data_IF_755356953846
#
_entry.id   IF_755356953846
#
_cell.length_a   1.000
_cell.length_b   1.000
_cell.length_c   1.000
_cell.angle_alpha   90.00
_cell.angle_beta   90.00
_cell.angle_gamma   90.00
#
_symmetry.space_group_name_H-M   'P 1'
#
loop_
_entity.id
_entity.type
_entity.pdbx_description
1 polymer ?
#
# COMPACT_ATOMS: atom_id res chain seq x y z
N UNK A 1 -2.67 3.72 -23.79
CA UNK A 1 -1.44 2.29 -23.95
C UNK A 1 -1.58 1.42 -23.40
N UNK A 2 -1.82 0.41 -23.74
CA UNK A 2 -2.01 -0.92 -23.20
C UNK A 2 -0.41 -1.86 -23.11
N UNK A 3 -0.63 -2.36 -21.74
CA UNK A 3 0.52 -3.30 -21.23
C UNK A 3 0.07 -4.49 -21.95
N UNK A 4 1.57 -4.91 -22.13
CA UNK A 4 1.96 -5.87 -22.62
C UNK A 4 2.15 -6.75 -21.76
N UNK A 5 1.54 -8.28 -21.60
CA UNK A 5 2.01 -9.05 -20.76
C UNK A 5 3.13 -9.77 -21.48
N UNK A 6 4.19 -10.28 -21.01
CA UNK A 6 5.63 -10.60 -21.33
C UNK A 6 5.42 -12.42 -21.00
N UNK A 7 5.33 -13.05 -21.43
CA UNK A 7 5.36 -14.52 -21.64
C UNK A 7 6.92 -15.06 -21.54
N UNK A 8 7.42 -15.63 -20.76
CA UNK A 8 8.35 -15.78 -21.10
C UNK A 8 8.46 -17.86 -20.35
N UNK A 9 8.14 -18.57 -21.40
CA UNK A 9 8.24 -20.18 -20.98
C UNK A 9 9.39 -19.89 -22.21
N UNK A 10 10.63 -20.43 -21.97
CA UNK A 10 11.26 -21.52 -21.62
C UNK A 10 12.75 -21.60 -21.74
N UNK A 11 13.54 -22.73 -20.81
CA UNK A 11 14.46 -22.51 -21.07
C UNK A 11 15.09 -24.35 -21.37
N UNK A 12 15.58 -24.39 -22.77
CA UNK A 12 15.67 -25.39 -23.80
C UNK A 12 16.97 -26.54 -22.18
N UNK A 13 16.98 -27.52 -22.44
CA UNK A 13 17.98 -28.65 -21.24
C UNK A 13 19.36 -28.34 -22.46
N UNK A 14 20.60 -28.44 -21.55
CA UNK A 14 21.33 -29.09 -21.73
C UNK A 14 22.50 -28.34 -20.98
N UNK A 15 23.52 -29.20 -20.11
CA UNK A 15 24.86 -28.88 -20.06
C UNK A 15 25.35 -29.11 -18.04
N UNK A 16 26.29 -29.82 -17.69
CA UNK A 16 26.24 -30.55 -17.02
C UNK A 16 27.17 -29.20 -16.08
N UNK A 17 27.53 -28.33 -14.87
CA UNK A 17 28.12 -27.95 -14.14
C UNK A 17 27.94 -28.53 -12.64
N UNK A 18 28.91 -29.36 -12.02
CA UNK A 18 28.77 -29.10 -10.45
C UNK A 18 29.26 -28.11 -9.96
N UNK A 19 28.32 -27.26 -8.89
CA UNK A 19 29.18 -26.33 -7.93
C UNK A 19 28.40 -26.93 -6.53
N UNK A 20 28.89 -26.93 -6.04
CA UNK A 20 29.20 -26.82 -4.41
C UNK A 20 28.27 -25.51 -3.76
N UNK A 21 27.54 -25.60 -3.16
CA UNK A 21 27.30 -24.55 -2.64
C UNK A 21 25.51 -24.05 -2.74
N UNK A 22 24.91 -25.09 -2.21
CA UNK A 22 23.33 -24.24 -1.24
C UNK A 22 23.51 -23.43 -0.72
N UNK A 23 23.65 -22.15 -1.34
CA UNK A 23 22.94 -20.81 -0.57
C UNK A 23 21.45 -20.82 -1.02
N UNK A 24 21.36 -21.35 0.13
CA UNK A 24 19.44 -21.23 -0.07
C UNK A 24 19.17 -19.82 -0.58
N UNK A 25 18.01 -19.84 -1.70
CA UNK A 25 17.95 -18.03 -2.05
C UNK A 25 17.14 -17.73 -1.42
N UNK A 26 17.13 -16.48 -1.23
CA UNK A 26 16.38 -15.30 -0.17
C UNK A 26 15.27 -15.76 -0.48
N UNK A 27 14.02 -16.61 0.31
CA UNK A 27 12.89 -16.91 0.46
C UNK A 27 12.22 -15.92 -0.09
N UNK A 28 11.69 -15.71 -1.63
CA UNK A 28 10.74 -14.45 -1.85
C UNK A 28 9.41 -14.41 -0.94
N UNK A 29 9.22 -13.64 0.02
CA UNK A 29 7.99 -13.52 1.03
C UNK A 29 7.01 -12.98 -0.14
N UNK A 30 5.73 -13.73 -0.37
CA UNK A 30 4.43 -13.72 -0.90
C UNK A 30 3.58 -13.13 -0.20
N UNK A 31 3.33 -11.82 -1.22
CA UNK A 31 2.16 -10.92 -0.25
C UNK A 31 0.79 -11.74 -0.63
N UNK A 32 -0.13 -11.81 0.69
CA UNK A 32 -0.92 -12.40 0.74
C UNK A 32 -2.20 -11.42 -0.34
N UNK A 33 -2.93 -12.38 -1.09
CA UNK A 33 -4.00 -12.26 -1.52
C UNK A 33 -5.06 -11.04 -0.93
N UNK A 34 -4.81 -11.75 0.52
CA UNK A 34 -5.77 -10.07 1.19
C UNK A 34 -5.69 -8.91 1.33
N UNK A 35 -3.77 -8.83 1.26
CA UNK A 35 -3.35 -7.06 1.08
C UNK A 35 -3.87 -6.60 -0.15
N UNK A 36 -3.65 -7.23 -1.64
CA UNK A 36 -4.21 -7.08 -2.60
C UNK A 36 -5.21 -6.95 -2.86
N UNK A 37 -6.27 -7.71 -2.52
CA UNK A 37 -7.57 -7.17 -2.23
C UNK A 37 -8.08 -6.10 -1.92
N UNK A 38 -7.41 -5.74 -0.72
CA UNK A 38 -7.78 -4.28 0.06
C UNK A 38 -7.06 -3.17 -1.23
N UNK A 39 -5.98 -3.50 -1.80
CA UNK A 39 -5.18 -2.33 -2.52
C UNK A 39 -6.63 -2.17 -3.52
N UNK A 40 -6.70 -3.10 -4.36
CA UNK A 40 -7.31 -3.07 -5.42
C UNK A 40 -9.24 -2.08 -4.80
N UNK A 41 -9.62 -2.59 -3.53
CA UNK A 41 -10.44 -2.42 -3.20
C UNK A 41 -10.79 -0.45 -3.30
N UNK A 42 -9.22 -0.52 -2.48
CA UNK A 42 -9.15 1.49 -2.42
C UNK A 42 -8.81 1.83 -4.33
N UNK A 43 -8.03 1.48 -4.67
CA UNK A 43 -7.78 1.97 -6.24
C UNK A 43 -9.37 2.07 -6.77
N UNK A 44 -10.02 1.21 -6.82
CA UNK A 44 -11.42 0.89 -6.95
C UNK A 44 -12.73 2.42 -6.63
N UNK A 45 -12.44 2.57 -5.24
CA UNK A 45 -13.22 3.56 -4.91
C UNK A 45 -12.73 5.12 -4.84
N UNK A 46 -11.22 5.18 -5.41
CA UNK A 46 -10.49 6.15 -5.41
C UNK A 46 -10.81 6.79 -6.84
N UNK A 47 -10.76 5.53 -7.98
CA UNK A 47 -10.93 6.18 -9.35
C UNK A 47 -12.12 6.54 -9.46
N UNK A 48 -13.30 6.00 -8.49
CA UNK A 48 -14.67 6.76 -8.65
C UNK A 48 -14.87 8.11 -7.80
N UNK A 49 -14.41 7.99 -6.96
CA UNK A 49 -14.23 9.55 -6.29
C UNK A 49 -13.80 10.79 -7.39
N UNK A 50 -12.49 10.04 -8.00
CA UNK A 50 -11.81 11.15 -8.81
C UNK A 50 -13.10 11.45 -10.13
N UNK A 51 -13.76 10.59 -10.81
CA UNK A 51 -14.68 10.37 -11.70
C UNK A 51 -15.51 11.34 -11.42
N UNK A 52 -15.96 11.23 -10.40
CA UNK A 52 -17.33 12.05 -9.86
C UNK A 52 -16.83 13.68 -9.44
N UNK A 53 -15.69 13.92 -9.30
CA UNK A 53 -15.21 14.89 -8.72
C UNK A 53 -14.63 16.00 -10.33
N UNK A 54 -14.47 14.99 -11.18
CA UNK A 54 -14.12 15.57 -12.51
C UNK A 54 -15.19 16.34 -13.29
N UNK A 55 -16.39 15.23 -13.24
CA UNK A 55 -17.93 15.56 -14.02
C UNK A 55 -18.56 16.66 -12.57
N UNK A 56 -18.15 16.81 -11.48
CA UNK A 56 -18.96 18.14 -10.56
C UNK A 56 -17.83 19.30 -10.72
N UNK A 57 -16.63 19.16 -11.25
CA UNK A 57 -16.10 19.96 -11.30
C UNK A 57 -16.61 21.39 -12.18
N UNK A 58 -17.05 22.31 -11.39
CA UNK A 58 -17.87 23.67 -12.10
C UNK A 58 -16.92 24.58 -12.60
N UNK A 59 -15.61 24.28 -13.18
CA UNK A 59 -14.90 25.22 -14.03
C UNK A 59 -15.19 24.16 -15.55
N UNK A 60 -14.86 22.79 -15.24
CA UNK A 60 -15.25 21.96 -16.61
C UNK A 60 -17.10 21.69 -17.22
N UNK A 61 -17.86 22.00 -15.76
CA UNK A 61 -19.32 22.12 -16.38
C UNK A 61 -19.99 23.27 -16.63
N UNK A 62 -18.93 24.28 -16.64
CA UNK A 62 -19.72 25.58 -16.42
C UNK A 62 -20.42 26.03 -15.82
N UNK A 63 -21.48 25.77 -14.60
CA UNK A 63 -22.41 25.97 -13.84
C UNK A 63 -21.84 25.43 -12.77
N UNK A 64 -22.85 25.87 -11.70
CA UNK A 64 -22.54 25.96 -10.16
C UNK A 64 -22.69 23.87 -9.54
N UNK A 65 -21.98 23.42 -9.32
CA UNK A 65 -22.42 22.38 -8.43
C UNK A 65 -23.80 22.10 -7.81
N UNK A 66 -24.36 20.91 -8.52
CA UNK A 66 -25.78 20.35 -7.50
C UNK A 66 -25.61 19.91 -6.85
N UNK A 67 -26.77 19.97 -5.18
CA UNK A 67 -26.80 19.31 -4.67
C UNK A 67 -26.63 17.89 -4.75
N UNK A 68 -27.33 17.22 -5.72
CA UNK A 68 -27.01 15.79 -5.98
C UNK A 68 -25.69 15.57 -6.37
N UNK A 69 -24.94 16.49 -6.95
CA UNK A 69 -23.49 16.11 -6.91
C UNK A 69 -22.55 16.29 -5.63
N UNK A 70 -23.06 17.44 -5.34
CA UNK A 70 -22.37 17.25 -4.13
C UNK A 70 -22.36 15.94 -2.93
N UNK A 71 -23.85 15.57 -2.67
CA UNK A 71 -24.34 14.19 -1.99
C UNK A 71 -23.48 13.25 -2.59
N UNK A 72 -23.33 13.18 -3.83
CA UNK A 72 -22.58 12.02 -4.43
C UNK A 72 -20.96 11.98 -4.68
N UNK A 73 -20.37 13.16 -4.45
CA UNK A 73 -19.05 13.26 -3.80
C UNK A 73 -18.62 12.79 -2.34
N UNK A 74 -19.13 13.68 -1.46
CA UNK A 74 -19.42 13.27 -0.41
C UNK A 74 -19.73 11.66 0.24
N UNK A 75 -20.82 11.16 -0.49
CA UNK A 75 -20.55 9.55 -0.39
C UNK A 75 -19.54 9.18 -0.58
N UNK A 76 -19.21 9.25 -2.16
CA UNK A 76 -17.94 8.63 -3.09
C UNK A 76 -16.54 8.96 -1.80
N UNK A 77 -16.05 10.09 -1.69
CA UNK A 77 -15.36 10.61 -0.33
C UNK A 77 -15.68 9.34 0.98
N UNK A 78 -16.65 9.24 1.72
CA UNK A 78 -16.24 8.46 2.34
C UNK A 78 -16.13 6.85 2.52
N UNK A 79 -16.78 6.68 1.11
CA UNK A 79 -16.35 5.04 0.89
C UNK A 79 -14.90 4.98 0.55
N UNK A 80 -14.08 5.71 0.52
CA UNK A 80 -12.61 5.91 -0.38
C UNK A 80 -12.34 5.69 0.90
N UNK A 81 -12.59 6.79 1.92
CA UNK A 81 -12.29 6.90 3.04
C UNK A 81 -11.74 6.08 3.85
N UNK A 82 -13.20 5.14 4.13
CA UNK A 82 -13.54 3.79 4.95
C UNK A 82 -12.02 2.90 4.42
N UNK A 83 -12.00 2.49 2.55
CA UNK A 83 -11.25 1.38 2.47
C UNK A 83 -9.46 2.32 2.63
N UNK A 84 -9.27 2.96 2.69
CA UNK A 84 -7.80 3.93 2.87
C UNK A 84 -8.08 3.64 4.78
N UNK A 85 -8.73 3.80 5.19
CA UNK A 85 -8.50 3.80 6.89
C UNK A 85 -8.14 1.88 7.22
N UNK A 86 -8.90 0.91 6.38
CA UNK A 86 -8.89 -0.39 6.59
C UNK A 86 -7.58 -0.32 6.22
N UNK A 87 -7.13 -0.17 5.16
CA UNK A 87 -5.75 -0.90 4.31
C UNK A 87 -4.93 0.03 5.54
N UNK A 88 -5.04 1.36 5.66
CA UNK A 88 -3.91 1.76 7.15
C UNK A 88 -3.86 0.56 8.08
N UNK A 89 -4.71 0.37 8.64
CA UNK A 89 -5.22 -0.67 9.66
C UNK A 89 -4.36 -1.96 9.37
N UNK A 90 -4.62 -2.49 7.73
CA UNK A 90 -4.30 -3.75 7.51
C UNK A 90 -3.04 -4.30 8.23
N UNK A 91 -2.94 -5.40 8.88
CA UNK A 91 -1.36 -5.96 9.60
C UNK A 91 -0.93 -7.19 8.52
N UNK A 92 0.23 -5.94 8.09
CA UNK A 92 1.08 -6.92 7.18
C UNK A 92 1.63 -7.93 8.32
N UNK A 93 1.73 -9.34 7.64
CA UNK A 93 2.40 -10.51 8.14
C UNK A 93 3.93 -10.51 7.67
N UNK A 94 4.70 -9.86 6.71
CA UNK A 94 5.42 -9.98 6.27
C UNK A 94 6.56 -8.83 5.85
N UNK A 95 8.02 -9.22 5.35
CA UNK A 95 8.41 -7.78 4.49
C UNK A 95 8.01 -7.03 3.84
N UNK A 96 7.39 -8.14 2.67
CA UNK A 96 7.46 -8.07 1.21
C UNK A 96 5.94 -7.34 1.61
N UNK A 97 4.94 -8.31 2.21
CA UNK A 97 3.89 -6.80 2.69
C UNK A 97 3.54 -5.74 3.17
N UNK A 98 4.64 -5.31 4.15
CA UNK A 98 5.26 -3.77 4.32
C UNK A 98 5.41 -3.20 3.69
N UNK A 99 6.48 -3.83 2.74
CA UNK A 99 6.80 -3.18 1.59
C UNK A 99 5.97 -2.76 0.51
N UNK A 100 4.73 -3.63 -0.11
CA UNK A 100 4.25 -3.10 -0.50
C UNK A 100 3.12 -2.30 -0.66
N UNK A 101 2.63 -2.09 0.55
CA UNK A 101 1.26 -1.53 1.68
C UNK A 101 2.25 -0.18 1.49
N UNK A 102 3.29 -0.02 2.51
CA UNK A 102 4.00 1.30 2.30
C UNK A 102 4.35 1.96 0.70
N UNK A 103 4.69 0.99 -0.25
CA UNK A 103 4.78 1.79 -1.47
C UNK A 103 3.66 2.32 -2.18
N UNK A 104 2.24 1.50 -2.03
CA UNK A 104 1.16 1.83 -2.26
C UNK A 104 0.61 3.31 -1.66
N UNK A 105 1.07 3.42 -0.55
CA UNK A 105 0.28 4.28 0.23
C UNK A 105 1.05 5.82 0.41
N UNK A 106 2.57 5.63 0.33
CA UNK A 106 2.98 6.69 -0.30
C UNK A 106 2.73 7.18 -1.97
N UNK A 107 2.54 6.54 -2.11
CA UNK A 107 2.59 6.20 -4.18
C UNK A 107 0.84 7.01 -4.14
N UNK A 108 -0.05 6.84 -3.60
CA UNK A 108 -1.45 7.83 -3.49
C UNK A 108 -1.47 9.48 -3.13
N UNK A 109 -0.45 9.97 -2.60
CA UNK A 109 -0.23 11.00 -2.51
C UNK A 109 1.17 11.91 -2.88
N UNK A 110 1.47 11.33 -4.39
CA UNK A 110 2.35 12.01 -4.92
C UNK A 110 1.29 12.88 -6.02
N UNK A 111 1.13 14.15 -5.10
CA UNK A 111 0.24 14.91 -6.37
C UNK A 111 -0.73 16.29 -5.88
N UNK A 112 -0.97 15.88 -4.14
CA UNK A 112 -2.82 15.62 -3.67
C UNK A 112 -2.12 16.29 -2.31
N UNK A 113 -2.07 17.48 -1.60
CA UNK A 113 -1.83 18.00 -0.25
C UNK A 113 -2.52 17.16 0.62
N UNK A 114 -2.31 15.84 1.28
CA UNK A 114 -3.04 15.33 2.07
C UNK A 114 -3.61 15.86 3.52
N UNK A 115 -4.64 15.56 3.97
CA UNK A 115 -5.25 15.77 5.24
C UNK A 115 -4.58 15.56 6.32
N UNK A 116 -4.26 16.46 7.34
CA UNK A 116 -3.02 15.81 8.53
C UNK A 116 -3.50 14.65 9.30
N UNK A 117 -4.79 14.47 9.45
CA UNK A 117 -5.20 13.01 10.03
C UNK A 117 -5.07 11.91 9.13
N UNK A 118 -5.11 12.09 8.16
CA UNK A 118 -4.49 11.10 6.92
C UNK A 118 -3.09 10.69 6.96
N UNK A 119 -2.42 11.53 7.39
CA UNK A 119 -1.05 11.75 7.35
C UNK A 119 -0.27 10.79 8.87
N UNK A 120 -1.13 11.16 9.28
CA UNK A 120 -1.03 10.54 10.88
C UNK A 120 -0.93 9.49 11.14
N UNK A 121 -2.40 8.72 10.34
CA UNK A 121 -2.70 7.55 10.67
C UNK A 121 -1.67 6.63 9.73
N UNK A 122 -0.99 7.13 8.38
CA UNK A 122 -0.52 6.58 7.91
C UNK A 122 1.28 6.35 8.78
N UNK A 123 1.53 7.58 9.09
CA UNK A 123 2.60 7.68 9.98
C UNK A 123 2.88 6.79 11.31
N UNK A 124 1.52 6.27 11.92
CA UNK A 124 0.90 5.56 12.94
C UNK A 124 1.10 4.02 11.97
N UNK A 125 0.88 3.65 11.25
CA UNK A 125 0.55 2.67 10.65
C UNK A 125 2.03 1.93 10.62
N UNK A 126 3.19 3.56 10.23
CA UNK A 126 4.40 2.80 10.11
C UNK A 126 5.50 2.55 11.15
N UNK A 127 5.00 3.73 11.95
CA UNK A 127 5.80 3.36 13.34
C UNK A 127 5.17 2.39 14.87
N UNK A 128 4.18 2.02 14.22
CA UNK A 128 3.96 0.43 14.92
C UNK A 128 4.58 -0.47 15.14
N UNK A 129 5.58 -0.50 13.83
CA UNK A 129 6.55 -1.42 13.27
C UNK A 129 7.60 -1.24 13.81
N UNK A 130 8.13 -0.41 14.22
CA UNK A 130 9.61 0.09 14.99
C UNK A 130 9.58 -0.96 16.65
N UNK A 131 8.21 -0.92 16.84
CA UNK A 131 8.87 -1.17 18.76
C UNK A 131 8.50 -2.96 18.35
N UNK A 132 8.21 -3.58 17.72
CA UNK A 132 8.57 -5.15 17.80
C UNK A 132 9.56 -5.56 16.91
N UNK A 133 10.51 -4.80 16.90
CA UNK A 133 12.17 -5.24 16.34
C UNK A 133 12.81 -5.05 17.88
N UNK A 134 12.68 -4.35 18.89
CA UNK A 134 14.04 -4.78 19.86
C UNK A 134 13.61 -6.08 20.46
N UNK A 135 14.41 -6.64 20.11
CA UNK A 135 14.92 -7.98 20.91
C UNK A 135 14.87 -7.75 22.36
N UNK A 136 14.59 -8.65 23.15
CA UNK A 136 14.68 -8.55 24.51
C UNK A 136 16.26 -9.12 24.86
N UNK A 137 17.03 -9.68 23.77
CA UNK A 137 18.52 -9.69 24.40
C UNK A 137 18.94 -8.03 24.53
N UNK A 138 18.61 -7.49 22.81
CA UNK A 138 19.30 -6.16 23.04
C UNK A 138 18.61 -5.22 24.69
N UNK A 139 17.56 -5.16 24.88
CA UNK A 139 17.17 -4.34 26.10
C UNK A 139 17.83 -5.10 26.93
N UNK A 140 18.66 -6.43 27.82
CA UNK A 140 19.42 -7.10 28.58
C UNK A 140 20.80 -6.19 28.10
N UNK A 141 21.12 -6.28 27.03
CA UNK A 141 22.83 -5.81 27.09
C UNK A 141 22.93 -4.11 27.49
N UNK A 142 22.00 -3.33 27.19
CA UNK A 142 21.86 -2.13 27.75
C UNK A 142 21.96 -1.72 29.21
N UNK A 143 21.36 -2.85 30.04
CA UNK A 143 20.76 -2.66 31.71
C UNK A 143 22.18 -3.55 32.52
N UNK A 144 22.87 -3.95 31.47
CA UNK A 144 24.31 -4.77 32.22
C UNK A 144 25.41 -3.83 32.30
N UNK A 145 25.51 -2.52 31.87
CA UNK A 145 26.32 -1.32 32.17
C UNK A 145 26.54 -1.06 32.70
N UNK A 146 25.63 -1.00 34.15
CA UNK A 146 25.05 0.07 34.77
C UNK A 146 25.32 -1.08 36.78
N UNK A 147 26.23 -1.71 36.57
CA UNK A 147 26.20 -3.16 37.91
C UNK A 147 28.18 -2.67 38.06
#
# INVERSE_FOLDING_TARGET
MPFAFVDHATPSVGGAAEYHGCAAAPHCQDVSPALVKAICSHCAAYSELRQIARQADAVVAGRPITRDEFDRLDSASDVEREFLLALCAYPAANDAERHDKATYLLGIFEGDEPEPELVKAILRSMSRQADRTIDPAAQSALRGQHG
#
